data_IF_781085478654
#
_entry.id   IF_781085478654
#
_cell.length_a   1.000
_cell.length_b   1.000
_cell.length_c   1.000
_cell.angle_alpha   90.00
_cell.angle_beta   90.00
_cell.angle_gamma   90.00
#
_symmetry.space_group_name_H-M   'P 1'
#
loop_
_entity.id
_entity.type
_entity.pdbx_description
1 polymer ?
#
# COMPACT_ATOMS: atom_id res chain seq x y z
N UNK A 1 -10.49 -30.31 13.36
CA UNK A 1 -11.46 -29.97 12.11
C UNK A 1 -11.86 -28.93 11.87
N UNK A 2 -11.88 -27.90 11.06
CA UNK A 2 -12.24 -26.64 10.93
C UNK A 2 -13.56 -27.09 10.73
N UNK A 3 -14.46 -26.12 11.53
CA UNK A 3 -15.78 -26.29 11.49
C UNK A 3 -16.70 -25.38 10.48
N UNK A 4 -16.03 -24.73 9.45
CA UNK A 4 -16.23 -23.92 8.39
C UNK A 4 -15.98 -24.50 6.94
N UNK A 5 -16.95 -24.91 5.51
CA UNK A 5 -16.12 -24.98 4.75
C UNK A 5 -15.77 -24.00 3.46
N UNK A 6 -15.05 -23.85 2.97
CA UNK A 6 -14.08 -22.61 1.90
C UNK A 6 -15.84 -22.23 1.87
N UNK A 7 -16.30 -22.56 0.74
CA UNK A 7 -17.95 -22.16 0.45
C UNK A 7 -19.00 -20.84 1.40
N UNK A 8 -18.89 -21.61 2.26
CA UNK A 8 -19.74 -20.86 3.68
C UNK A 8 -18.96 -19.59 3.88
N UNK A 9 -17.75 -19.51 4.30
CA UNK A 9 -17.10 -18.71 4.14
C UNK A 9 -17.22 -17.36 3.05
N UNK A 10 -16.98 -17.88 2.21
CA UNK A 10 -17.21 -16.80 0.99
C UNK A 10 -18.79 -16.60 0.53
N UNK A 11 -19.67 -16.85 1.30
CA UNK A 11 -20.94 -16.77 1.06
C UNK A 11 -21.03 -15.88 1.89
N UNK A 12 -20.79 -16.08 3.07
CA UNK A 12 -20.78 -15.44 4.29
C UNK A 12 -20.32 -13.80 4.14
N UNK A 13 -19.05 -13.65 3.05
CA UNK A 13 -18.36 -12.60 2.65
C UNK A 13 -19.25 -11.57 1.52
N UNK A 14 -20.08 -12.76 0.84
CA UNK A 14 -20.81 -12.09 -0.04
C UNK A 14 -22.01 -11.30 -0.18
N UNK A 15 -22.74 -11.81 1.44
CA UNK A 15 -23.94 -11.17 1.65
C UNK A 15 -22.94 -9.98 2.88
N UNK A 16 -22.15 -9.86 2.82
CA UNK A 16 -21.30 -8.57 3.32
C UNK A 16 -20.84 -8.83 4.77
N UNK A 17 -20.75 -9.83 5.43
CA UNK A 17 -20.59 -9.93 6.70
C UNK A 17 -18.95 -10.08 6.93
N UNK A 18 -18.54 -9.54 8.19
CA UNK A 18 -17.28 -9.60 7.89
C UNK A 18 -16.92 -11.41 8.55
N UNK A 19 -15.55 -11.58 7.98
CA UNK A 19 -14.86 -13.20 8.07
C UNK A 19 -13.95 -12.95 9.67
N UNK A 20 -13.75 -14.04 10.47
CA UNK A 20 -13.26 -14.19 11.55
C UNK A 20 -11.71 -14.00 11.06
N UNK A 21 -10.92 -14.34 11.83
CA UNK A 21 -9.75 -14.49 11.66
C UNK A 21 -9.26 -16.01 11.25
N UNK A 22 -10.06 -16.92 12.03
CA UNK A 22 -9.76 -18.07 11.54
C UNK A 22 -10.42 -18.98 10.31
N UNK A 23 -11.54 -18.10 10.00
CA UNK A 23 -12.60 -17.80 8.36
C UNK A 23 -11.47 -17.81 7.62
N UNK A 24 -10.39 -16.67 7.72
CA UNK A 24 -9.47 -15.81 6.77
C UNK A 24 -8.06 -16.85 6.48
N UNK A 25 -7.51 -17.58 7.46
CA UNK A 25 -6.63 -18.15 7.82
C UNK A 25 -7.02 -19.31 7.05
N UNK A 26 -8.40 -20.23 7.23
CA UNK A 26 -9.00 -21.51 6.48
C UNK A 26 -8.72 -20.50 4.60
N UNK A 27 -9.08 -19.63 4.33
CA UNK A 27 -9.07 -19.52 2.95
C UNK A 27 -7.81 -18.81 2.62
N UNK A 28 -6.77 -18.67 3.39
CA UNK A 28 -5.48 -18.61 3.02
C UNK A 28 -4.56 -20.31 2.58
N UNK A 29 -5.12 -21.07 3.13
CA UNK A 29 -4.50 -22.04 3.23
C UNK A 29 -4.89 -22.97 2.10
N UNK A 30 -6.43 -23.06 1.83
CA UNK A 30 -7.39 -24.08 1.40
C UNK A 30 -7.88 -23.62 0.37
N UNK A 31 -8.55 -21.97 -0.25
CA UNK A 31 -9.25 -21.71 -0.74
C UNK A 31 -8.51 -22.08 -2.44
N UNK A 32 -9.24 -22.12 -3.54
CA UNK A 32 -8.67 -22.15 -4.57
C UNK A 32 -8.45 -20.72 -4.84
N UNK A 33 -7.56 -20.05 -5.94
CA UNK A 33 -7.52 -19.14 -6.59
C UNK A 33 -8.33 -18.17 -7.16
N UNK A 34 -9.00 -19.55 -7.97
CA UNK A 34 -10.37 -19.12 -8.50
C UNK A 34 -11.54 -18.95 -8.15
N UNK A 35 -11.99 -19.87 -7.06
CA UNK A 35 -13.05 -18.98 -5.85
C UNK A 35 -12.83 -17.96 -5.56
N UNK A 36 -11.53 -17.72 -5.05
CA UNK A 36 -11.29 -16.76 -4.17
C UNK A 36 -11.17 -15.20 -5.06
N UNK A 37 -11.00 -15.34 -6.02
CA UNK A 37 -10.99 -14.36 -7.51
C UNK A 37 -12.21 -13.74 -7.85
N UNK A 38 -13.30 -15.02 -8.19
CA UNK A 38 -14.35 -14.88 -8.55
C UNK A 38 -15.32 -13.72 -7.37
N UNK A 39 -15.32 -13.87 -6.02
CA UNK A 39 -15.76 -13.63 -5.03
C UNK A 39 -14.96 -12.22 -4.89
N UNK A 40 -13.99 -12.02 -4.95
CA UNK A 40 -13.16 -10.75 -4.39
C UNK A 40 -13.36 -9.75 -5.59
N UNK A 41 -13.35 -10.28 -7.11
CA UNK A 41 -14.29 -9.03 -7.75
C UNK A 41 -15.47 -9.17 -7.80
N UNK A 42 -16.37 -9.72 -7.35
CA UNK A 42 -17.58 -9.87 -7.45
C UNK A 42 -17.84 -8.31 -6.31
N UNK A 43 -17.20 -8.69 -5.33
CA UNK A 43 -17.26 -7.71 -4.10
C UNK A 43 -17.06 -6.70 -4.47
N UNK A 44 -15.47 -6.78 -5.23
CA UNK A 44 -14.89 -5.24 -5.65
C UNK A 44 -15.93 -4.38 -6.59
N UNK A 45 -16.52 -4.93 -7.65
CA UNK A 45 -17.74 -4.60 -8.44
C UNK A 45 -19.06 -3.69 -7.26
N UNK A 46 -19.39 -4.06 -6.25
CA UNK A 46 -20.42 -3.50 -5.72
C UNK A 46 -19.51 -2.53 -4.43
N UNK A 47 -18.33 -2.48 -4.60
CA UNK A 47 -17.77 -1.57 -3.59
C UNK A 47 -17.38 -0.14 -4.26
N UNK A 48 -17.29 -0.32 -5.36
CA UNK A 48 -17.40 0.98 -6.19
C UNK A 48 -18.55 1.02 -7.28
N UNK A 49 -20.20 1.23 -6.98
CA UNK A 49 -20.87 1.29 -7.63
C UNK A 49 -20.77 2.33 -8.79
N UNK A 50 -21.18 1.94 -9.83
CA UNK A 50 -21.50 2.95 -10.92
C UNK A 50 -20.24 3.53 -11.25
N UNK A 51 -19.36 2.75 -11.22
CA UNK A 51 -17.92 3.01 -12.24
C UNK A 51 -18.01 1.73 -13.50
N UNK A 52 -19.08 1.25 -14.04
CA UNK A 52 -18.92 0.98 -15.35
C UNK A 52 -17.81 -0.57 -15.46
N UNK A 53 -17.53 -0.90 -14.48
CA UNK A 53 -16.02 -1.83 -13.97
C UNK A 53 -14.83 -0.74 -14.69
N UNK A 54 -14.66 1.02 -14.62
CA UNK A 54 -13.32 1.15 -14.56
C UNK A 54 -12.67 1.06 -13.49
N UNK A 55 -11.51 0.75 -13.93
CA UNK A 55 -10.00 1.01 -12.68
C UNK A 55 -9.91 2.05 -12.84
N UNK A 56 -10.09 3.28 -11.91
CA UNK A 56 -9.64 4.50 -11.72
C UNK A 56 -7.82 4.69 -11.25
N UNK A 57 -7.17 5.61 -11.63
CA UNK A 57 -5.54 5.37 -11.47
C UNK A 57 -5.68 7.08 -10.17
N UNK A 58 -4.54 7.32 -9.99
CA UNK A 58 -4.20 8.60 -9.51
C UNK A 58 -3.01 8.93 -9.82
N UNK A 59 -2.64 10.10 -9.98
CA UNK A 59 -1.54 10.36 -10.64
C UNK A 59 -0.74 10.95 -9.22
N UNK A 60 0.33 10.67 -9.10
CA UNK A 60 1.34 10.69 -7.41
C UNK A 60 2.08 11.14 -7.83
N UNK A 61 3.01 11.73 -7.02
CA UNK A 61 4.65 11.84 -6.36
C UNK A 61 5.08 11.77 -5.33
N UNK A 62 5.70 10.38 -5.33
CA UNK A 62 7.04 9.86 -4.25
C UNK A 62 7.87 11.01 -3.99
N UNK A 63 7.49 11.50 -3.00
CA UNK A 63 9.04 12.66 -2.50
C UNK A 63 9.68 11.90 -1.47
N UNK A 64 10.74 11.05 -1.80
CA UNK A 64 11.59 10.87 -0.59
C UNK A 64 12.42 11.81 0.16
N UNK A 65 12.08 12.48 1.01
CA UNK A 65 12.51 13.77 1.70
C UNK A 65 14.22 13.13 2.07
N UNK A 66 13.97 11.64 2.65
CA UNK A 66 15.86 11.46 3.19
C UNK A 66 15.98 10.18 2.89
N UNK A 67 16.66 9.18 3.05
CA UNK A 67 17.01 8.22 2.49
C UNK A 67 17.82 7.64 4.26
N UNK A 68 18.04 8.16 5.05
CA UNK A 68 18.58 8.05 6.51
C UNK A 68 18.16 7.74 7.15
N UNK A 69 18.02 6.29 7.81
CA UNK A 69 17.25 5.92 8.58
C UNK A 69 17.81 4.97 9.74
N UNK A 70 17.47 4.95 10.96
CA UNK A 70 18.22 4.04 12.14
C UNK A 70 17.29 2.49 12.38
N UNK A 71 15.91 2.38 11.90
CA UNK A 71 15.67 1.49 11.58
C UNK A 71 16.07 -0.32 11.57
N UNK A 72 16.79 -0.34 10.31
CA UNK A 72 17.76 -1.05 10.11
C UNK A 72 16.89 -2.44 9.22
N UNK A 73 15.75 -2.28 8.74
CA UNK A 73 14.75 -3.51 8.46
C UNK A 73 15.63 -4.04 7.31
N UNK A 74 15.38 -5.42 7.79
CA UNK A 74 16.19 -6.42 6.51
C UNK A 74 16.24 -6.55 5.53
N UNK A 75 14.56 -6.26 4.29
CA UNK A 75 14.09 -6.04 4.07
C UNK A 75 13.77 -4.30 2.70
N UNK A 76 14.75 -3.56 3.45
CA UNK A 76 14.92 -2.54 2.85
C UNK A 76 16.33 -2.17 2.41
N UNK A 77 15.98 -1.93 1.23
CA UNK A 77 17.11 -1.81 0.05
C UNK A 77 17.61 -0.33 0.09
N UNK A 78 16.76 0.62 0.45
CA UNK A 78 16.22 1.86 0.53
C UNK A 78 17.52 3.17 1.44
N UNK A 79 17.50 2.40 2.40
CA UNK A 79 17.82 2.88 4.03
C UNK A 79 20.00 3.25 3.67
N UNK A 80 20.34 4.35 3.87
CA UNK A 80 21.41 4.55 4.86
C UNK A 80 21.62 4.76 6.07
N UNK A 81 22.82 4.40 6.72
CA UNK A 81 22.72 4.44 7.85
C UNK A 81 23.21 6.56 8.35
N UNK A 82 22.79 6.82 9.42
CA UNK A 82 22.85 8.07 9.39
C UNK A 82 24.32 8.18 9.33
N UNK A 83 25.05 9.69 8.60
CA UNK A 83 26.19 9.71 8.73
C UNK A 83 26.82 8.86 7.02
N UNK A 84 25.98 8.04 6.48
CA UNK A 84 26.70 7.60 5.24
C UNK A 84 26.98 8.78 4.08
N UNK A 85 27.93 9.20 4.00
CA UNK A 85 28.63 10.12 2.96
C UNK A 85 28.35 9.78 1.52
N UNK A 86 28.38 8.36 0.92
CA UNK A 86 28.61 8.06 -0.34
C UNK A 86 27.08 8.06 -0.77
N UNK A 87 26.24 7.41 -0.17
CA UNK A 87 24.58 7.37 -0.63
C UNK A 87 23.81 7.87 -0.25
N UNK A 88 23.96 9.09 1.34
CA UNK A 88 22.96 9.05 2.09
C UNK A 88 22.77 10.44 1.83
N UNK A 89 21.67 10.94 2.11
CA UNK A 89 21.15 12.34 1.76
C UNK A 89 19.83 13.17 2.69
N UNK A 90 19.86 14.19 2.71
CA UNK A 90 18.61 14.87 3.37
C UNK A 90 18.32 15.87 2.14
N UNK A 91 17.43 15.76 1.48
CA UNK A 91 16.59 16.94 0.42
C UNK A 91 16.48 18.49 0.90
N UNK A 92 16.88 19.37 0.37
CA UNK A 92 16.85 20.63 0.59
C UNK A 92 15.23 20.61 0.41
N UNK A 93 14.29 21.49 1.06
CA UNK A 93 13.46 22.47 0.74
C UNK A 93 12.80 22.60 -0.83
N UNK A 94 13.68 23.02 -1.27
CA UNK A 94 13.79 23.35 -2.59
C UNK A 94 13.02 22.74 -3.88
N UNK A 95 14.41 21.63 -3.25
CA UNK A 95 14.16 20.07 -3.93
C UNK A 95 13.11 19.67 -4.18
N UNK A 96 12.35 19.36 -2.96
CA UNK A 96 10.94 19.17 -2.62
C UNK A 96 9.75 20.09 -3.25
N UNK A 97 9.85 20.94 -3.06
CA UNK A 97 8.84 22.12 -4.34
C UNK A 97 9.05 22.28 -5.02
N UNK A 98 10.06 21.74 -6.26
CA UNK A 98 10.63 21.54 -7.13
C UNK A 98 9.41 20.35 -7.62
N UNK A 99 9.66 18.75 -6.88
CA UNK A 99 8.98 17.74 -7.17
C UNK A 99 7.48 17.80 -6.98
N UNK A 100 7.55 18.70 -6.07
CA UNK A 100 5.61 19.17 -5.79
C UNK A 100 5.59 20.10 -7.15
N UNK A 101 6.07 21.04 -7.86
CA UNK A 101 5.60 21.54 -8.83
C UNK A 101 5.86 20.92 -10.33
N UNK A 102 6.54 19.98 -10.30
CA UNK A 102 6.35 18.49 -11.60
C UNK A 102 5.62 18.00 -10.92
N UNK A 103 4.60 17.74 -10.36
CA UNK A 103 3.82 16.80 -10.35
C UNK A 103 2.12 17.89 -10.76
N UNK A 104 1.90 19.07 -10.17
CA UNK A 104 1.53 19.68 -10.46
C UNK A 104 1.25 20.46 -11.82
N UNK A 105 2.51 20.34 -12.67
CA UNK A 105 2.74 20.84 -14.05
C UNK A 105 2.46 19.72 -15.32
N UNK A 106 1.76 18.30 -14.35
CA UNK A 106 1.43 17.13 -15.23
C UNK A 106 -0.41 17.10 -14.74
N UNK A 107 -1.06 17.54 -14.19
CA UNK A 107 -2.29 18.32 -13.21
C UNK A 107 -1.94 16.49 -12.41
N UNK A 108 -1.28 16.21 -11.37
CA UNK A 108 -1.16 15.14 -10.26
C UNK A 108 -1.85 15.53 -9.08
N UNK A 109 -2.40 15.03 -8.13
CA UNK A 109 -3.44 15.19 -7.03
C UNK A 109 -3.18 14.95 -5.68
N UNK A 110 -1.81 13.72 -5.46
CA UNK A 110 -1.27 13.13 -4.81
C UNK A 110 0.36 13.46 -4.12
N UNK A 111 0.07 14.42 -3.49
CA UNK A 111 1.74 14.14 -2.78
C UNK A 111 1.82 13.19 -1.62
N UNK A 112 3.03 11.82 -1.74
CA UNK A 112 3.48 10.95 -1.26
C UNK A 112 4.87 11.18 -0.16
N UNK A 113 4.76 12.20 1.16
CA UNK A 113 6.06 12.56 1.10
C UNK A 113 6.63 10.85 2.38
N UNK A 114 7.77 10.70 1.64
CA UNK A 114 7.99 9.64 2.23
C UNK A 114 9.27 9.74 2.67
N UNK A 115 10.82 8.62 3.79
CA UNK A 115 11.68 8.48 4.09
C UNK A 115 11.82 7.58 4.63
N UNK A 116 13.24 7.79 5.25
CA UNK A 116 13.85 7.24 6.28
C UNK A 116 13.72 7.61 7.75
N UNK A 117 13.44 6.82 9.19
CA UNK A 117 13.19 7.52 10.41
C UNK A 117 15.13 8.09 10.76
N UNK A 118 15.17 9.48 10.03
CA UNK A 118 16.46 9.81 10.18
C UNK A 118 16.23 10.96 11.99
N UNK A 119 17.30 10.61 12.63
CA UNK A 119 16.65 11.15 14.01
C UNK A 119 17.11 12.78 13.52
N UNK A 120 18.21 13.33 12.71
CA UNK A 120 18.89 14.70 12.68
C UNK A 120 17.45 15.82 12.40
N UNK A 121 15.99 15.23 11.68
CA UNK A 121 14.79 15.94 11.11
C UNK A 121 13.92 15.93 12.50
N UNK A 122 14.03 15.40 13.71
CA UNK A 122 13.16 15.75 15.06
C UNK A 122 11.92 15.25 14.75
N UNK A 123 11.54 14.30 13.78
CA UNK A 123 9.92 13.33 13.48
C UNK A 123 10.38 11.92 13.84
#
# INVERSE_FOLDING_TARGET
MSLFSTESILDKALDGQRISLEEGEHLFLQASLYELGSVANTLANQRVPDSDAIATFVVDRNINYTNYCNTLCKFCAFYRLPGDQKEGYVRSIDKIYQKIQELVDIEGTQVLMQGGHNPDLGI
#
